data_IF_849894535722
#
_entry.id   IF_849894535722
#
_cell.length_a   1.000
_cell.length_b   1.000
_cell.length_c   1.000
_cell.angle_alpha   90.00
_cell.angle_beta   90.00
_cell.angle_gamma   90.00
#
_symmetry.space_group_name_H-M   'P 1'
#
loop_
_entity.id
_entity.type
_entity.pdbx_description
1 polymer ?
#
# COMPACT_ATOMS: atom_id res chain seq x y z
N UNK A 1 -19.38 -5.41 -16.61
CA UNK A 1 -19.49 -3.66 -15.98
C UNK A 1 -20.17 -3.16 -14.59
N UNK A 2 -19.40 -3.79 -13.83
CA UNK A 2 -19.85 -2.89 -12.58
C UNK A 2 -19.45 -3.32 -11.15
N UNK A 3 -17.85 -3.98 -10.86
CA UNK A 3 -17.14 -4.30 -10.25
C UNK A 3 -16.32 -3.61 -9.43
N UNK A 4 -15.48 -2.51 -10.64
CA UNK A 4 -14.69 -1.87 -9.48
C UNK A 4 -15.11 -0.31 -8.72
N UNK A 5 -16.87 0.12 -8.52
CA UNK A 5 -17.02 1.27 -8.14
C UNK A 5 -17.29 1.02 -6.36
N UNK A 6 -16.88 0.10 -5.78
CA UNK A 6 -16.78 -0.24 -4.51
C UNK A 6 -15.66 -0.40 -3.36
N UNK A 7 -14.45 0.11 -4.11
CA UNK A 7 -13.37 0.29 -3.64
C UNK A 7 -13.54 1.84 -2.83
N UNK A 8 -13.90 1.63 -1.83
CA UNK A 8 -13.92 2.89 -0.46
C UNK A 8 -12.72 2.20 0.39
N UNK A 9 -11.75 2.57 0.31
CA UNK A 9 -10.66 1.93 1.10
C UNK A 9 -10.62 2.53 2.59
N UNK A 10 -11.15 3.33 2.53
CA UNK A 10 -11.92 3.96 4.06
C UNK A 10 -11.90 3.36 4.97
N UNK A 11 -13.20 2.25 4.39
CA UNK A 11 -13.94 1.57 5.49
C UNK A 11 -13.13 0.23 6.23
N UNK A 12 -11.92 0.10 5.70
CA UNK A 12 -11.24 -0.81 6.60
C UNK A 12 -10.23 -0.71 7.76
N UNK A 13 -9.82 0.78 7.37
CA UNK A 13 -9.02 1.60 8.63
C UNK A 13 -9.30 1.79 9.83
N UNK A 14 -10.90 1.31 10.30
CA UNK A 14 -11.23 1.57 11.35
C UNK A 14 -10.88 0.51 13.01
N UNK A 15 -9.05 -0.10 12.45
CA UNK A 15 -8.93 -1.18 13.02
C UNK A 15 -8.16 -0.55 14.49
N UNK A 16 -8.47 -0.73 15.68
CA UNK A 16 -7.83 -0.43 16.74
C UNK A 16 -6.62 -1.52 16.46
N UNK A 17 -5.17 -1.30 16.79
CA UNK A 17 -3.99 -1.48 17.00
C UNK A 17 -3.28 -1.97 18.44
N UNK A 18 -3.06 -2.86 19.02
CA UNK A 18 -2.63 -2.62 20.52
C UNK A 18 -1.20 -3.35 19.85
N UNK A 19 -0.39 -2.28 20.13
CA UNK A 19 1.48 -2.67 19.89
C UNK A 19 1.61 -3.43 21.46
N UNK A 20 1.83 -4.85 20.87
CA UNK A 20 2.83 -5.65 22.13
C UNK A 20 4.17 -5.03 22.49
N UNK A 21 4.18 -4.73 23.10
CA UNK A 21 5.54 -3.99 23.45
C UNK A 21 7.09 -5.41 24.25
N UNK A 22 7.49 -5.92 23.06
CA UNK A 22 8.49 -6.63 23.74
C UNK A 22 9.84 -5.75 23.15
N UNK A 23 10.06 -4.88 24.24
CA UNK A 23 11.62 -4.38 23.65
C UNK A 23 11.78 -3.07 24.67
N UNK A 24 12.70 -2.61 25.40
CA UNK A 24 12.97 -1.35 26.48
C UNK A 24 13.34 -0.46 25.19
N UNK A 25 12.59 0.38 24.42
CA UNK A 25 13.57 1.73 24.22
C UNK A 25 13.95 2.06 22.60
N UNK A 26 12.73 2.28 22.11
CA UNK A 26 12.52 2.82 20.80
C UNK A 26 12.71 4.09 21.13
N UNK A 27 14.11 4.40 20.20
CA UNK A 27 13.75 6.20 20.19
C UNK A 27 12.14 6.52 19.75
N UNK A 28 11.61 7.66 19.79
CA UNK A 28 10.46 7.91 19.18
C UNK A 28 11.14 9.15 17.97
N UNK A 29 10.40 8.71 16.78
CA UNK A 29 10.92 8.49 15.56
C UNK A 29 10.32 10.30 15.40
N UNK A 30 11.12 10.94 14.70
CA UNK A 30 10.74 12.37 14.25
C UNK A 30 10.22 12.16 13.11
N UNK A 31 8.55 12.21 12.96
CA UNK A 31 7.82 12.14 11.96
C UNK A 31 8.08 13.02 10.50
N UNK A 32 8.33 14.56 11.08
CA UNK A 32 8.89 15.35 10.24
C UNK A 32 10.12 15.54 9.37
N UNK A 33 10.56 14.06 9.27
CA UNK A 33 12.17 14.16 8.45
C UNK A 33 11.65 13.84 7.31
N UNK A 34 12.27 14.17 5.93
CA UNK A 34 12.71 13.57 4.90
C UNK A 34 13.16 12.71 4.77
N UNK A 35 12.30 11.57 4.12
CA UNK A 35 13.19 9.75 4.56
C UNK A 35 13.50 9.85 2.74
N UNK A 36 12.58 10.01 2.20
CA UNK A 36 12.55 9.85 0.69
C UNK A 36 12.30 11.08 -0.37
N UNK A 37 12.72 11.46 -1.79
CA UNK A 37 12.09 12.27 -2.54
C UNK A 37 11.64 11.45 -4.02
N UNK A 38 10.43 11.78 -4.68
CA UNK A 38 10.46 11.70 -5.69
C UNK A 38 9.88 12.60 -6.71
N UNK A 39 10.78 13.08 -7.47
CA UNK A 39 11.21 13.71 -8.28
C UNK A 39 11.04 15.53 -7.08
N UNK A 40 10.54 16.50 -7.33
CA UNK A 40 10.52 17.12 -6.64
C UNK A 40 9.66 17.05 -5.36
N UNK A 41 9.03 16.25 -4.89
CA UNK A 41 8.23 15.55 -4.40
C UNK A 41 8.94 15.07 -2.72
N UNK A 42 8.18 15.19 -1.48
CA UNK A 42 9.06 14.33 -0.40
C UNK A 42 8.06 14.14 0.18
N UNK A 43 8.30 12.69 0.60
CA UNK A 43 8.03 11.74 1.74
C UNK A 43 8.23 11.95 2.89
N UNK A 44 7.53 11.83 4.06
CA UNK A 44 8.07 12.36 5.32
C UNK A 44 8.29 10.60 5.72
N UNK A 45 9.16 10.77 7.34
CA UNK A 45 9.38 9.29 7.69
C UNK A 45 8.12 8.99 8.63
N UNK A 46 7.44 10.05 8.63
CA UNK A 46 5.59 9.99 9.73
C UNK A 46 4.66 9.10 8.49
N UNK A 47 4.77 9.40 7.11
CA UNK A 47 4.38 8.75 6.30
C UNK A 47 4.56 7.53 5.97
N UNK A 48 5.77 7.27 5.53
CA UNK A 48 6.41 5.87 5.40
C UNK A 48 6.71 4.99 6.43
N UNK A 49 6.23 5.31 7.13
CA UNK A 49 6.45 4.50 9.00
C UNK A 49 5.02 4.21 9.76
N UNK A 50 3.91 5.16 9.12
CA UNK A 50 2.77 4.90 9.24
C UNK A 50 1.92 3.57 8.27
N UNK A 51 2.75 3.77 7.02
CA UNK A 51 1.95 3.18 6.25
C UNK A 51 2.88 1.74 6.21
N UNK A 52 3.98 1.27 6.69
CA UNK A 52 4.91 0.06 6.82
C UNK A 52 4.30 -0.46 8.13
N UNK A 53 3.61 0.14 9.34
CA UNK A 53 3.40 -0.26 10.11
C UNK A 53 2.08 -0.94 9.90
N UNK A 54 0.99 0.26 9.31
CA UNK A 54 -0.06 -0.52 9.05
C UNK A 54 -0.14 -1.85 8.35
N UNK A 55 0.91 -2.10 6.96
CA UNK A 55 1.12 -3.13 6.93
C UNK A 55 1.80 -4.38 7.55
N UNK A 56 2.39 -3.92 8.41
CA UNK A 56 3.10 -5.13 9.28
C UNK A 56 2.19 -5.49 10.62
N UNK A 57 1.28 -4.53 10.71
CA UNK A 57 -0.13 -5.19 11.59
C UNK A 57 -1.05 -6.31 10.59
N UNK A 58 -1.45 -5.60 9.14
CA UNK A 58 -2.16 -7.07 8.78
C UNK A 58 -1.19 -7.73 8.51
N UNK A 59 -0.15 -8.14 7.92
CA UNK A 59 0.69 -9.25 8.00
C UNK A 59 0.98 -10.10 9.08
N UNK A 60 1.21 -9.67 10.09
CA UNK A 60 1.22 -10.30 11.37
C UNK A 60 -0.35 -11.31 12.04
N UNK A 61 -1.22 -10.07 11.69
CA UNK A 61 -2.64 -11.31 11.75
C UNK A 61 -2.92 -12.27 11.10
N UNK A 62 -2.20 -12.25 9.89
CA UNK A 62 -2.53 -13.37 8.92
C UNK A 62 -1.42 -13.98 8.76
N UNK A 63 -0.07 -14.18 8.96
CA UNK A 63 0.96 -15.02 9.02
C UNK A 63 1.67 -15.17 10.50
N UNK A 64 1.70 -15.08 11.50
CA UNK A 64 2.72 -14.36 12.80
C UNK A 64 2.48 -16.12 12.94
N UNK A 65 1.03 -16.58 13.25
CA UNK A 65 0.72 -18.16 13.86
C UNK A 65 1.27 -19.05 12.92
N UNK A 66 1.92 -18.64 11.78
CA UNK A 66 2.29 -19.71 10.52
C UNK A 66 4.20 -19.49 10.61
N UNK A 67 4.47 -18.11 10.59
CA UNK A 67 5.92 -17.93 10.55
C UNK A 67 6.47 -17.58 11.85
N UNK A 68 5.74 -17.32 12.93
CA UNK A 68 6.27 -17.28 14.38
C UNK A 68 6.60 -15.92 14.30
N UNK A 69 6.41 -15.65 15.54
CA UNK A 69 6.69 -14.31 16.42
C UNK A 69 8.51 -13.62 16.06
N UNK A 70 8.33 -12.14 15.53
CA UNK A 70 9.32 -11.79 15.14
C UNK A 70 10.06 -12.17 13.71
N UNK A 71 9.29 -12.91 12.79
CA UNK A 71 9.92 -13.39 11.63
C UNK A 71 9.90 -12.18 10.71
N UNK A 72 9.54 -10.90 10.59
CA UNK A 72 10.26 -9.73 10.32
C UNK A 72 12.07 -10.02 10.36
N UNK A 73 12.54 -10.14 11.64
CA UNK A 73 13.90 -10.01 11.63
C UNK A 73 14.63 -11.40 11.51
N UNK A 74 14.10 -12.52 10.38
CA UNK A 74 14.32 -13.78 9.93
C UNK A 74 14.46 -13.25 8.38
N UNK A 75 15.76 -14.39 7.95
CA UNK A 75 16.14 -14.30 6.37
C UNK A 75 15.28 -15.65 5.48
N UNK A 76 13.54 -15.15 5.91
CA UNK A 76 12.82 -15.67 5.22
C UNK A 76 13.32 -16.76 3.10
N UNK A 77 13.91 -15.93 2.57
CA UNK A 77 13.92 -16.04 1.54
C UNK A 77 15.34 -16.69 0.85
N UNK A 78 16.12 -16.77 2.03
CA UNK A 78 17.34 -17.24 2.00
C UNK A 78 18.95 -16.88 1.18
N UNK A 79 18.03 -15.33 0.79
CA UNK A 79 19.12 -14.42 0.40
C UNK A 79 20.32 -13.18 0.88
N UNK A 80 20.24 -13.50 2.34
CA UNK A 80 21.09 -13.17 3.30
C UNK A 80 20.14 -11.47 3.94
N UNK A 81 19.02 -11.29 3.42
CA UNK A 81 17.90 -9.91 3.91
C UNK A 81 17.18 -10.99 4.80
N UNK A 82 16.83 -9.71 5.23
CA UNK A 82 15.67 -9.97 6.85
C UNK A 82 14.36 -9.55 5.37
N UNK A 83 13.68 -10.41 6.02
CA UNK A 83 12.07 -9.99 5.65
C UNK A 83 11.37 -8.65 5.72
N UNK A 84 12.07 -8.51 7.05
CA UNK A 84 11.56 -6.47 7.21
C UNK A 84 12.63 -6.10 6.32
N UNK A 85 13.71 -5.58 5.89
CA UNK A 85 14.41 -5.01 4.81
C UNK A 85 13.47 -5.49 3.53
N UNK A 86 13.21 -6.34 3.01
CA UNK A 86 12.19 -6.39 1.87
C UNK A 86 11.12 -5.72 1.97
N UNK A 87 10.04 -5.84 2.69
CA UNK A 87 9.11 -4.88 3.03
C UNK A 87 9.52 -3.33 3.51
N UNK A 88 10.18 -3.48 3.84
CA UNK A 88 10.74 -1.58 3.40
C UNK A 88 11.00 -1.02 2.27
N UNK A 89 11.71 -2.04 1.74
CA UNK A 89 11.86 -1.83 0.07
C UNK A 89 10.74 -1.75 -0.53
N UNK A 90 9.53 -2.57 0.05
CA UNK A 90 8.23 -2.88 -0.74
C UNK A 90 7.37 -1.69 -0.68
N UNK A 91 7.33 -1.08 0.59
CA UNK A 91 7.35 0.16 1.00
C UNK A 91 7.30 1.62 0.37
N UNK A 92 8.56 1.71 -0.11
CA UNK A 92 9.07 2.77 -0.50
C UNK A 92 8.70 2.68 -1.84
N UNK A 93 8.69 1.55 -2.44
CA UNK A 93 8.21 1.45 -4.18
C UNK A 93 6.84 1.94 -3.75
N UNK A 94 6.16 1.18 -3.23
CA UNK A 94 4.72 1.61 -3.36
C UNK A 94 4.41 3.21 -2.81
N UNK A 95 4.98 3.85 -2.32
CA UNK A 95 5.38 5.30 -1.13
C UNK A 95 5.31 6.48 -3.15
N UNK A 96 6.77 5.65 -3.94
CA UNK A 96 6.87 6.02 -4.92
C UNK A 96 5.45 6.20 -5.76
N UNK A 97 4.92 4.91 -6.13
CA UNK A 97 3.94 4.69 -7.00
C UNK A 97 2.86 5.50 -6.55
N UNK A 98 2.66 6.12 -5.68
CA UNK A 98 1.52 6.63 -4.87
C UNK A 98 1.60 8.25 -4.98
N UNK A 99 2.99 8.61 -5.05
CA UNK A 99 2.88 10.43 -5.14
C UNK A 99 3.20 10.53 -7.11
N UNK A 100 4.12 9.42 -7.42
CA UNK A 100 3.38 9.28 -9.40
C UNK A 100 2.04 9.53 -9.60
N UNK A 101 1.22 8.55 -9.31
CA UNK A 101 -0.28 8.47 -9.56
C UNK A 101 -1.04 9.86 -9.07
N UNK A 102 -0.79 10.02 -7.71
CA UNK A 102 -1.10 11.72 -7.49
C UNK A 102 -0.59 13.08 -8.35
N UNK A 103 0.43 13.21 -8.51
CA UNK A 103 0.83 13.95 -10.16
C UNK A 103 0.33 13.75 -11.28
N UNK A 104 0.05 12.69 -11.70
CA UNK A 104 -0.91 12.10 -12.89
C UNK A 104 -2.62 12.16 -12.12
N UNK A 105 -2.89 12.54 -11.30
CA UNK A 105 -4.05 12.47 -11.14
C UNK A 105 -4.86 13.20 -11.97
N UNK A 106 -4.50 14.75 -11.99
CA UNK A 106 -5.47 15.70 -13.10
C UNK A 106 -5.30 15.58 -14.27
N UNK A 107 -4.17 15.17 -15.00
CA UNK A 107 -4.42 14.31 -16.36
C UNK A 107 -5.23 13.32 -16.90
N UNK A 108 -5.99 12.59 -15.75
CA UNK A 108 -7.03 11.27 -15.83
C UNK A 108 -7.76 11.98 -15.42
N UNK A 109 -8.26 13.22 -14.80
CA UNK A 109 -9.50 13.69 -14.28
C UNK A 109 -9.64 13.48 -13.19
N UNK A 110 -9.13 12.58 -12.21
CA UNK A 110 -8.98 12.30 -11.16
C UNK A 110 -8.93 13.48 -10.44
N UNK A 111 -9.99 13.47 -8.75
CA UNK A 111 -10.19 14.71 -8.08
C UNK A 111 -10.90 13.82 -7.04
N UNK A 112 -10.48 14.48 -5.39
CA UNK A 112 -11.18 13.81 -4.66
C UNK A 112 -12.60 14.64 -4.46
N UNK A 113 -13.86 14.27 -3.91
CA UNK A 113 -14.78 15.27 -4.06
C UNK A 113 -14.86 15.18 -2.61
N UNK A 114 -15.84 15.93 -1.92
CA UNK A 114 -15.94 16.27 -0.73
C UNK A 114 -16.32 15.52 0.43
N UNK A 115 -17.76 14.34 -0.12
CA UNK A 115 -17.71 13.38 0.67
C UNK A 115 -16.49 12.46 0.82
N UNK A 116 -15.26 11.96 -0.33
CA UNK A 116 -14.97 11.51 -0.37
C UNK A 116 -13.52 11.87 1.20
N UNK A 117 -13.05 13.60 0.34
CA UNK A 117 -12.30 13.83 1.93
C UNK A 117 -12.90 14.07 3.14
N UNK A 118 -14.21 14.14 3.31
CA UNK A 118 -14.86 14.16 4.73
C UNK A 118 -14.35 12.66 5.34
N UNK A 119 -14.45 11.89 4.31
CA UNK A 119 -14.41 10.00 5.02
C UNK A 119 -13.03 9.89 5.08
N UNK A 120 -12.08 10.53 4.19
CA UNK A 120 -10.42 10.91 5.07
C UNK A 120 -10.36 11.38 6.42
N UNK A 121 -10.77 12.05 6.43
CA UNK A 121 -10.83 12.79 7.67
C UNK A 121 -11.32 11.79 8.51
N UNK A 122 -12.70 11.56 8.70
CA UNK A 122 -13.70 10.67 9.73
C UNK A 122 -12.91 9.50 10.03
N UNK A 123 -12.06 8.94 9.36
CA UNK A 123 -11.05 7.65 9.28
C UNK A 123 -9.97 7.71 9.97
N UNK A 124 -9.39 9.01 9.42
CA UNK A 124 -8.69 9.58 10.07
C UNK A 124 -8.69 9.67 11.90
N UNK A 125 -9.92 10.33 12.54
CA UNK A 125 -10.21 10.56 13.77
C UNK A 125 -10.30 9.36 14.41
N UNK A 126 -11.21 8.20 14.08
CA UNK A 126 -10.97 7.01 14.00
C UNK A 126 -10.72 5.89 14.34
N UNK A 127 -9.34 6.21 13.19
CA UNK A 127 -8.43 5.21 13.83
C UNK A 127 -7.00 6.13 14.89
N UNK A 128 -7.00 6.96 15.41
CA UNK A 128 -6.88 7.89 16.34
C UNK A 128 -7.14 8.19 17.92
N UNK A 129 -8.64 8.05 17.20
CA UNK A 129 -9.11 7.94 18.64
C UNK A 129 -9.81 5.92 19.20
N UNK A 130 -9.42 5.43 18.49
CA UNK A 130 -9.00 3.76 18.50
C UNK A 130 -7.55 3.26 18.95
N UNK A 131 -6.71 4.45 19.05
CA UNK A 131 -5.27 3.35 19.06
C UNK A 131 -5.02 4.62 20.38
N UNK A 132 -4.19 3.48 21.07
CA UNK A 132 -2.91 4.45 22.10
C UNK A 132 -2.49 4.91 21.79
N UNK A 133 -1.81 6.18 22.87
CA UNK A 133 -0.76 7.19 22.36
C UNK A 133 0.28 6.29 22.14
N UNK A 134 1.11 5.52 22.60
CA UNK A 134 2.19 4.79 22.67
C UNK A 134 2.16 4.23 21.39
N UNK A 135 0.97 3.69 20.45
CA UNK A 135 0.55 2.97 19.40
C UNK A 135 0.71 4.17 18.56
N UNK A 136 0.24 5.07 18.49
CA UNK A 136 0.30 6.39 17.26
C UNK A 136 1.64 6.78 17.39
N UNK A 137 2.29 6.79 18.55
CA UNK A 137 3.81 7.36 19.03
C UNK A 137 4.70 6.21 18.02
N UNK A 138 4.51 5.13 18.37
CA UNK A 138 5.33 3.93 17.24
C UNK A 138 5.24 3.65 16.38
N UNK A 139 3.94 4.03 15.65
CA UNK A 139 3.14 4.56 14.41
C UNK A 139 3.75 6.11 13.48
N UNK A 140 4.17 6.98 14.31
CA UNK A 140 4.21 8.09 14.05
C UNK A 140 2.81 8.55 13.09
N UNK A 141 2.03 8.30 14.00
CA UNK A 141 0.32 8.44 13.58
C UNK A 141 -0.29 9.82 14.12
N UNK A 142 -0.42 10.88 13.60
CA UNK A 142 -0.76 12.29 13.80
C UNK A 142 -2.47 12.20 12.71
N UNK A 143 -2.84 13.58 13.11
CA UNK A 143 -4.06 13.68 12.18
C UNK A 143 -3.68 13.92 10.97
N UNK A 144 -2.76 14.05 10.68
CA UNK A 144 -1.77 15.25 8.79
C UNK A 144 -1.42 13.74 8.65
N UNK A 145 -0.38 13.20 9.14
CA UNK A 145 -0.11 11.99 8.76
C UNK A 145 -1.34 10.75 8.18
N UNK A 146 -1.87 10.80 9.02
CA UNK A 146 -2.66 9.89 8.65
C UNK A 146 -3.92 10.11 7.51
N UNK A 147 -4.21 11.22 7.21
CA UNK A 147 -5.17 11.82 6.65
C UNK A 147 -4.21 11.97 5.09
N UNK A 148 -2.84 12.26 5.08
CA UNK A 148 -1.92 12.16 4.33
C UNK A 148 -1.82 10.80 3.07
N UNK A 149 -1.40 9.85 4.73
CA UNK A 149 -1.41 8.58 3.85
C UNK A 149 -2.67 7.97 3.14
N UNK A 150 -3.75 8.19 3.52
CA UNK A 150 -5.24 8.32 3.18
C UNK A 150 -4.89 8.84 2.02
N UNK A 151 -4.90 10.44 1.71
CA UNK A 151 -5.18 10.89 0.43
C UNK A 151 -4.44 10.16 -0.21
N UNK A 152 -3.83 9.98 -0.10
CA UNK A 152 -1.97 9.12 -1.19
C UNK A 152 -2.89 7.78 -1.41
N UNK A 153 -3.60 6.91 -0.87
CA UNK A 153 -3.94 5.64 -1.54
C UNK A 153 -5.08 5.96 -1.70
N UNK A 154 -6.11 6.57 -1.49
CA UNK A 154 -7.36 7.21 -2.44
C UNK A 154 -7.07 7.67 -3.46
N UNK A 155 -6.29 8.64 -3.83
CA UNK A 155 -6.07 9.00 -5.08
C UNK A 155 -5.25 8.48 -6.44
N UNK A 156 -4.60 7.54 -5.65
CA UNK A 156 -3.90 6.44 -6.36
C UNK A 156 -4.75 5.44 -6.92
N UNK A 157 -5.19 4.64 -5.94
CA UNK A 157 -6.69 4.03 -6.54
C UNK A 157 -6.93 4.41 -7.90
N UNK A 158 -8.08 5.35 -7.41
CA UNK A 158 -8.75 6.39 -8.46
C UNK A 158 -8.02 6.71 -9.60
N UNK A 159 -7.03 6.88 -9.44
CA UNK A 159 -6.11 7.25 -10.93
C UNK A 159 -5.32 5.85 -11.57
N UNK A 160 -4.85 4.70 -10.71
CA UNK A 160 -4.82 3.49 -11.30
C UNK A 160 -5.55 3.19 -12.52
N UNK A 161 -7.22 3.23 -11.43
CA UNK A 161 -7.96 2.76 -12.17
C UNK A 161 -8.95 3.53 -13.58
N UNK A 162 -8.70 4.61 -13.44
CA UNK A 162 -8.25 5.55 -14.31
C UNK A 162 -7.36 5.31 -15.57
N UNK A 163 -6.48 5.05 -15.53
CA UNK A 163 -5.20 4.54 -16.56
C UNK A 163 -5.55 3.55 -17.12
N UNK A 164 -5.44 2.64 -16.40
CA UNK A 164 -6.25 1.05 -16.94
C UNK A 164 -7.65 1.33 -17.76
N UNK A 165 -8.86 2.22 -17.08
CA UNK A 165 -9.92 2.07 -17.84
C UNK A 165 -9.88 3.13 -19.32
N UNK A 166 -9.04 4.61 -19.25
CA UNK A 166 -8.80 5.15 -20.86
C UNK A 166 -7.87 4.38 -21.83
N UNK A 167 -7.57 3.11 -21.44
CA UNK A 167 -6.58 2.29 -22.33
C UNK A 167 -7.83 1.26 -23.27
N UNK A 168 -9.12 1.16 -22.70
CA UNK A 168 -10.16 0.82 -23.13
C UNK A 168 -9.91 -1.24 -23.77
N UNK A 169 -8.29 -1.34 -22.84
CA UNK A 169 -8.25 -3.08 -23.11
C UNK A 169 -8.86 -4.07 -23.48
N UNK A 170 -9.08 -4.56 -24.16
CA UNK A 170 -10.12 -5.89 -24.58
C UNK A 170 -9.41 -7.04 -25.26
N UNK A 171 -9.90 -8.16 -24.76
CA UNK A 171 -9.13 -9.32 -26.06
C UNK A 171 -9.84 -9.35 -27.21
N UNK A 172 -8.47 -9.63 -27.82
CA UNK A 172 -8.98 -10.06 -28.90
C UNK A 172 -9.75 -11.50 -29.06
N UNK A 173 -10.05 -11.85 -30.41
CA UNK A 173 -10.66 -13.09 -30.78
C UNK A 173 -9.71 -14.06 -31.14
N UNK A 174 -7.99 -13.94 -31.09
CA UNK A 174 -7.44 -14.88 -31.26
C UNK A 174 -7.08 -15.56 -29.65
N UNK A 175 -7.02 -13.82 -28.62
CA UNK A 175 -6.72 -14.48 -27.43
C UNK A 175 -7.79 -15.53 -26.96
N UNK A 176 -9.52 -15.13 -27.00
CA UNK A 176 -10.14 -15.85 -26.89
C UNK A 176 -10.82 -16.97 -27.39
N UNK A 177 -9.76 -17.34 -28.54
CA UNK A 177 -10.28 -18.42 -29.11
C UNK A 177 -8.66 -19.86 -28.70
N UNK A 178 -7.61 -18.81 -28.19
CA UNK A 178 -6.54 -19.82 -27.48
C UNK A 178 -6.79 -20.32 -26.08
N UNK A 179 -7.83 -19.06 -25.30
CA UNK A 179 -8.04 -19.51 -23.64
C UNK A 179 -9.44 -20.81 -23.36
N UNK A 180 -10.11 -20.84 -24.71
CA UNK A 180 -11.39 -21.60 -25.34
C UNK A 180 -10.49 -22.97 -25.32
N UNK A 181 -9.53 -22.75 -26.10
CA UNK A 181 -9.06 -24.12 -26.95
C UNK A 181 -8.12 -24.59 -25.65
N UNK A 182 -7.28 -23.81 -24.52
CA UNK A 182 -6.33 -24.20 -23.84
C UNK A 182 -7.48 -24.76 -22.34
N UNK A 183 -8.82 -24.41 -21.94
CA UNK A 183 -9.87 -24.72 -21.32
C UNK A 183 -10.78 -26.14 -21.56
N UNK A 184 -11.20 -26.56 -22.70
CA UNK A 184 -11.49 -27.85 -23.21
C UNK A 184 -10.55 -28.70 -23.54
N UNK A 185 -8.90 -28.20 -23.56
CA UNK A 185 -7.88 -29.44 -23.34
C UNK A 185 -7.61 -29.89 -21.66
N UNK A 186 -8.19 -29.14 -20.92
CA UNK A 186 -8.29 -29.43 -19.39
C UNK A 186 -9.99 -29.93 -18.73
N UNK A 187 -10.77 -30.10 -20.01
CA UNK A 187 -12.27 -30.19 -19.23
C UNK A 187 -12.82 -29.17 -18.46
N UNK A 188 -12.37 -27.88 -18.56
CA UNK A 188 -13.25 -26.40 -18.15
C UNK A 188 -13.13 -25.72 -18.89
N UNK A 189 -13.69 -24.42 -18.19
CA UNK A 189 -14.23 -23.48 -18.92
C UNK A 189 -13.17 -21.96 -18.69
N UNK A 190 -13.12 -21.22 -19.96
CA UNK A 190 -12.22 -20.64 -19.94
C UNK A 190 -12.67 -19.33 -19.27
N UNK A 191 -11.74 -18.52 -18.23
CA UNK A 191 -11.86 -17.50 -17.04
C UNK A 191 -11.52 -16.65 -18.11
N UNK A 192 -12.05 -16.20 -19.38
CA UNK A 192 -11.75 -14.77 -20.49
C UNK A 192 -11.30 -13.23 -18.48
N UNK A 193 -12.13 -13.47 -17.60
CA UNK A 193 -12.12 -12.47 -16.99
C UNK A 193 -10.96 -12.53 -16.28
N UNK A 194 -10.48 -13.26 -16.11
CA UNK A 194 -8.75 -13.32 -15.33
C UNK A 194 -7.73 -13.53 -16.66
N UNK A 195 -8.29 -13.33 -17.69
CA UNK A 195 -7.59 -13.42 -19.12
C UNK A 195 -7.20 -11.78 -18.84
N UNK A 196 -8.50 -10.85 -19.17
CA UNK A 196 -8.89 -9.91 -18.89
C UNK A 196 -8.14 -8.97 -18.75
N UNK A 197 -8.31 -9.24 -16.87
CA UNK A 197 -7.73 -9.24 -15.38
C UNK A 197 -5.81 -8.73 -15.59
N UNK A 198 -5.42 -9.65 -16.56
CA UNK A 198 -4.14 -9.79 -16.39
C UNK A 198 -3.17 -9.41 -17.61
N UNK A 199 -4.15 -8.84 -18.78
CA UNK A 199 -3.56 -8.05 -19.70
C UNK A 199 -3.57 -6.75 -19.24
N UNK A 200 -4.73 -6.18 -18.28
CA UNK A 200 -4.91 -4.64 -17.77
C UNK A 200 -3.43 -4.86 -16.90
N UNK A 201 -3.51 -5.90 -15.95
CA UNK A 201 -2.55 -5.51 -14.66
C UNK A 201 -0.85 -5.48 -15.52
N UNK A 202 -0.90 -6.25 -16.95
CA UNK A 202 0.64 -6.01 -17.67
C UNK A 202 0.70 -4.43 -18.14
N UNK A 203 -0.14 -4.13 -18.84
CA UNK A 203 -0.68 -2.74 -19.81
C UNK A 203 -0.19 -1.78 -17.94
N UNK A 204 -1.02 -1.74 -17.35
CA UNK A 204 -1.06 -0.97 -15.96
C UNK A 204 0.77 -0.49 -15.74
N UNK A 205 1.46 -2.57 -15.36
CA UNK A 205 2.59 -2.51 -15.01
C UNK A 205 3.71 -1.87 -15.66
N UNK A 206 3.30 -2.07 -17.05
CA UNK A 206 4.41 -1.18 -18.43
C UNK A 206 4.24 0.59 -17.98
N UNK A 207 3.23 1.34 -17.84
CA UNK A 207 2.77 2.36 -17.79
C UNK A 207 3.59 3.02 -16.64
N UNK A 208 3.53 2.51 -15.62
CA UNK A 208 4.31 2.46 -14.30
C UNK A 208 5.62 2.50 -14.27
N UNK A 209 6.06 1.49 -14.54
CA UNK A 209 7.88 1.02 -14.88
C UNK A 209 8.15 2.57 -15.68
N UNK A 210 7.31 3.09 -16.70
CA UNK A 210 7.75 4.53 -17.80
C UNK A 210 8.00 5.12 -16.74
N UNK A 211 7.16 5.45 -16.06
CA UNK A 211 6.05 6.64 -15.13
C UNK A 211 7.78 6.73 -14.04
N UNK A 212 8.04 5.38 -13.14
CA UNK A 212 8.93 5.17 -12.20
C UNK A 212 10.60 5.48 -13.20
N UNK A 213 11.22 5.08 -14.20
CA UNK A 213 12.19 5.37 -14.77
C UNK A 213 12.26 7.59 -14.92
N UNK A 214 11.20 7.73 -15.15
CA UNK A 214 10.78 9.30 -15.17
C UNK A 214 11.04 10.44 -14.00
N UNK A 215 10.77 9.64 -12.92
CA UNK A 215 10.41 9.69 -11.51
C UNK A 215 11.15 8.91 -10.58
N UNK A 216 12.61 8.91 -10.79
CA UNK A 216 12.98 8.26 -9.86
C UNK A 216 13.13 8.67 -7.95
N UNK A 217 12.79 7.22 -7.07
CA UNK A 217 12.68 7.51 -5.97
C UNK A 217 14.40 7.64 -5.32
N UNK A 218 14.74 8.67 -4.45
CA UNK A 218 16.12 8.66 -4.19
C UNK A 218 15.39 9.18 -2.14
N UNK A 219 16.26 7.57 -1.53
CA UNK A 219 16.03 7.44 -0.21
C UNK A 219 16.97 7.91 0.89
N UNK A 220 16.95 8.85 1.82
CA UNK A 220 17.72 8.65 2.75
C UNK A 220 18.02 7.67 3.63
N UNK A 221 18.32 6.66 3.35
CA UNK A 221 19.14 5.47 3.92
C UNK A 221 19.51 5.70 5.73
N UNK A 222 19.74 6.54 5.92
CA UNK A 222 20.03 6.88 7.52
C UNK A 222 19.20 7.25 8.06
N UNK A 223 18.24 8.18 7.88
CA UNK A 223 16.61 8.09 8.03
C UNK A 223 15.79 6.78 8.46
N UNK A 224 15.69 6.00 7.44
CA UNK A 224 15.04 4.99 6.72
C UNK A 224 15.53 4.14 7.77
N UNK A 225 16.86 3.77 8.48
CA UNK A 225 17.20 2.88 9.20
C UNK A 225 16.67 2.88 10.42
N UNK A 226 16.16 3.93 10.98
CA UNK A 226 15.96 4.12 12.43
C UNK A 226 14.48 3.34 12.70
N UNK A 227 14.15 2.95 11.73
CA UNK A 227 12.90 2.36 11.37
C UNK A 227 13.18 0.63 11.39
N UNK A 228 12.74 0.50 12.32
CA UNK A 228 13.15 -1.05 13.32
C UNK A 228 11.68 -1.61 13.27
N UNK A 229 12.02 -3.75 13.51
CA UNK A 229 11.23 -4.56 13.74
C UNK A 229 10.95 -4.76 14.82
N UNK A 230 11.01 -3.97 16.26
CA UNK A 230 10.97 -4.46 17.19
C UNK A 230 9.87 -5.03 18.04
N UNK A 231 8.86 -4.37 17.71
CA UNK A 231 7.37 -4.21 17.90
C UNK A 231 6.85 -5.29 17.38
N UNK A 232 5.89 -6.20 17.90
CA UNK A 232 5.03 -6.41 16.35
C UNK A 232 3.24 -5.79 17.51
N UNK A 233 2.45 -5.51 16.37
CA UNK A 233 0.95 -5.07 16.53
C UNK A 233 -0.12 -6.07 16.20
N UNK A 234 -1.17 -6.25 17.22
CA UNK A 234 -2.20 -6.68 16.88
C UNK A 234 -3.47 -6.32 16.57
N UNK A 235 -4.10 -6.34 15.33
CA UNK A 235 -4.95 -6.25 14.89
C UNK A 235 -6.42 -6.24 15.52
N UNK A 236 -7.12 -5.21 16.20
CA UNK A 236 -8.28 -5.89 17.27
C UNK A 236 -9.29 -5.61 16.37
N UNK A 237 -10.34 -6.30 15.71
CA UNK A 237 -11.40 -5.94 15.07
C UNK A 237 -12.26 -5.51 15.75
N UNK A 238 -12.96 -4.84 15.69
CA UNK A 238 -14.38 -4.74 16.16
C UNK A 238 -15.44 -5.91 16.67
N UNK A 239 -16.13 -5.88 17.12
CA UNK A 239 -17.57 -6.77 17.41
C UNK A 239 -18.56 -6.07 16.55
#
# INVERSE_FOLDING_TARGET
MKVYQKALVVAGLCVSMAAGLVGCGNATLDGSKAVATVGEKTITLGEANFLLRYQQAETEYYYESMLGEGFYNMDLMGDGSTYGETVKGDVMTQLQEYVILEDMAADYGVVLTEEETAKITEAAEAFLAANSDDTKAQMTADQETVERVLTMVTVGMKTSNAVVAEAEITLTEEEIAEAEAAAAAEETEADLESLLQTKQSEYYNEVMTGWKAENPITIDETVWADVKFNNSYELVTAE
#
